data_IF_123511248991
#
_entry.id   IF_123511248991
#
_cell.length_a   1.000
_cell.length_b   1.000
_cell.length_c   1.000
_cell.angle_alpha   90.00
_cell.angle_beta   90.00
_cell.angle_gamma   90.00
#
_symmetry.space_group_name_H-M   'P 1'
#
loop_
_entity.id
_entity.type
_entity.pdbx_description
1 polymer ?
#
# COMPACT_ATOMS: atom_id res chain seq x y z
N UNK A 1 22.32 14.90 -2.00
CA UNK A 1 21.80 14.35 -2.95
C UNK A 1 20.29 14.68 -2.95
N UNK A 2 19.47 15.27 -4.10
CA UNK A 2 18.06 14.70 -3.97
C UNK A 2 17.33 13.44 -3.28
N UNK A 3 16.39 13.59 -2.60
CA UNK A 3 16.08 12.69 -2.14
C UNK A 3 14.85 12.26 -2.77
N UNK A 4 14.91 10.88 -3.25
CA UNK A 4 14.15 10.30 -3.68
C UNK A 4 12.44 9.95 -3.19
N UNK A 5 11.52 10.43 -3.72
CA UNK A 5 10.12 9.81 -3.43
C UNK A 5 9.56 8.71 -4.19
N UNK A 6 9.05 7.53 -3.41
CA UNK A 6 8.34 6.54 -3.58
C UNK A 6 7.01 6.13 -3.06
N UNK A 7 5.98 6.26 -3.96
CA UNK A 7 4.41 6.11 -3.68
C UNK A 7 4.05 4.69 -3.86
N UNK A 8 3.80 4.31 -2.66
CA UNK A 8 2.95 2.64 -3.10
C UNK A 8 1.62 2.68 -2.79
N UNK A 9 0.21 2.28 -3.84
CA UNK A 9 -0.45 1.98 -3.26
C UNK A 9 -1.23 0.82 -3.77
N UNK A 10 -1.53 0.44 -2.25
CA UNK A 10 -2.55 -1.01 -1.92
C UNK A 10 -3.67 -0.99 -1.92
N UNK A 11 -4.61 -1.53 -2.78
CA UNK A 11 -5.90 -1.50 -2.71
C UNK A 11 -6.44 -2.98 -2.38
N UNK A 12 -7.35 -3.45 -1.51
CA UNK A 12 -7.33 -4.58 -0.69
C UNK A 12 -8.97 -4.09 -0.90
N UNK A 13 -9.94 -5.35 -1.47
CA UNK A 13 -11.17 -5.40 -1.13
C UNK A 13 -11.72 -6.55 -0.03
N UNK A 14 -11.43 -6.34 1.61
CA UNK A 14 -12.32 -6.67 2.66
C UNK A 14 -13.05 -6.52 3.69
N UNK A 15 -13.33 -7.52 4.46
CA UNK A 15 -13.60 -6.95 5.67
C UNK A 15 -12.85 -6.29 6.62
N UNK A 16 -13.59 -5.46 7.75
CA UNK A 16 -12.64 -4.72 8.71
C UNK A 16 -12.13 -5.47 9.48
N UNK A 17 -11.91 -6.47 9.80
CA UNK A 17 -11.09 -7.47 10.29
C UNK A 17 -9.70 -8.13 9.65
N UNK A 18 -10.17 -8.37 8.62
CA UNK A 18 -9.15 -9.00 8.01
C UNK A 18 -8.27 -7.45 7.36
N UNK A 19 -8.54 -6.60 7.09
CA UNK A 19 -7.77 -5.23 6.51
C UNK A 19 -6.97 -4.90 8.00
N UNK A 20 -7.49 -5.05 9.79
CA UNK A 20 -7.12 -4.86 10.39
C UNK A 20 -5.41 -5.62 10.72
N UNK A 21 -5.75 -7.42 10.15
CA UNK A 21 -4.92 -8.02 10.07
C UNK A 21 -3.65 -7.39 9.06
N UNK A 22 -4.06 -7.18 7.67
CA UNK A 22 -3.28 -6.74 6.57
C UNK A 22 -2.35 -5.41 7.27
N UNK A 23 -2.81 -4.57 7.64
CA UNK A 23 -2.41 -3.52 8.29
C UNK A 23 -1.22 -3.69 9.60
N UNK A 24 -1.66 -4.74 10.33
CA UNK A 24 -0.36 -5.38 10.56
C UNK A 24 0.58 -5.66 10.20
N UNK A 25 0.16 -6.14 9.41
CA UNK A 25 1.58 -7.22 8.59
C UNK A 25 2.57 -6.12 7.67
N UNK A 26 1.86 -5.21 7.15
CA UNK A 26 2.58 -4.29 6.33
C UNK A 26 3.54 -3.37 7.14
N UNK A 27 2.86 -3.00 8.78
CA UNK A 27 3.84 -2.75 9.48
C UNK A 27 5.02 -3.23 9.78
N UNK A 28 4.94 -4.61 9.67
CA UNK A 28 5.97 -5.56 10.01
C UNK A 28 7.15 -5.84 8.72
N UNK A 29 6.51 -5.43 7.59
CA UNK A 29 7.45 -5.69 5.97
C UNK A 29 7.69 -4.45 6.20
N UNK A 30 6.75 -2.87 6.34
CA UNK A 30 7.45 -1.46 6.32
C UNK A 30 8.65 -1.60 7.06
N UNK A 31 8.60 -1.96 8.59
CA UNK A 31 9.71 -2.01 9.49
C UNK A 31 10.49 -2.50 9.27
N UNK A 32 10.90 -3.62 8.45
CA UNK A 32 11.95 -4.43 7.86
C UNK A 32 12.33 -3.48 6.91
N UNK A 33 11.92 -2.92 5.82
CA UNK A 33 12.41 -2.15 4.84
C UNK A 33 13.20 -1.46 4.88
N UNK A 34 12.75 -0.56 6.09
CA UNK A 34 13.13 0.52 6.73
C UNK A 34 14.47 0.42 7.51
N UNK A 35 14.70 -0.51 8.03
CA UNK A 35 15.45 -1.03 9.21
C UNK A 35 16.84 -0.60 8.50
N UNK A 36 17.89 0.29 9.14
CA UNK A 36 18.84 0.76 8.75
C UNK A 36 19.74 0.90 7.68
N UNK A 37 18.30 1.53 7.36
CA UNK A 37 18.22 2.34 5.85
C UNK A 37 18.37 4.00 6.41
N UNK A 38 18.38 5.34 5.69
CA UNK A 38 17.62 6.46 5.81
C UNK A 38 16.69 6.83 4.99
N UNK A 39 15.35 6.05 5.61
CA UNK A 39 14.02 6.19 5.06
C UNK A 39 13.18 6.29 5.58
N UNK A 40 12.66 7.72 5.37
CA UNK A 40 11.43 7.76 6.29
C UNK A 40 9.81 7.37 5.12
N UNK A 41 8.82 6.88 5.82
CA UNK A 41 7.56 6.41 5.53
C UNK A 41 6.70 6.73 6.22
N UNK A 42 5.55 7.21 5.43
CA UNK A 42 4.15 7.65 5.83
C UNK A 42 3.17 6.41 5.41
N UNK A 43 2.16 5.82 6.05
CA UNK A 43 1.11 4.81 5.87
C UNK A 43 -0.21 5.35 6.09
N UNK A 44 -1.05 5.60 5.41
CA UNK A 44 -2.19 5.70 5.33
C UNK A 44 -3.60 4.63 4.99
N UNK A 45 -4.18 4.63 5.72
CA UNK A 45 -5.80 3.65 4.69
C UNK A 45 -6.99 4.45 5.02
N UNK A 46 -6.86 4.58 4.18
CA UNK A 46 -8.67 5.03 3.50
C UNK A 46 -9.30 4.07 2.51
N UNK A 47 -10.99 4.11 3.32
CA UNK A 47 -11.81 3.73 2.00
C UNK A 47 -11.85 4.26 0.83
N UNK A 48 -12.07 3.52 -0.13
CA UNK A 48 -12.40 3.44 -1.51
C UNK A 48 -14.02 3.75 -1.69
N UNK A 49 -14.56 4.86 -2.61
CA UNK A 49 -15.72 4.65 -3.05
C UNK A 49 -16.02 3.64 -4.06
N UNK A 50 -17.36 3.26 -3.61
CA UNK A 50 -17.93 2.35 -4.25
C UNK A 50 -18.23 2.82 -5.73
N UNK A 51 -18.02 3.54 -6.01
CA UNK A 51 -18.29 4.10 -7.80
C UNK A 51 -16.64 4.01 -8.54
N UNK A 52 -15.77 4.07 -7.69
CA UNK A 52 -14.50 3.94 -7.95
C UNK A 52 -14.21 2.84 -8.62
N UNK A 53 -13.33 2.92 -10.14
CA UNK A 53 -13.56 1.63 -10.54
C UNK A 53 -12.63 0.42 -10.36
N UNK A 54 -11.47 1.04 -9.01
CA UNK A 54 -10.58 -0.12 -8.50
C UNK A 54 -11.82 -0.81 -7.57
N UNK A 55 -12.74 -0.29 -6.75
CA UNK A 55 -13.42 -1.01 -6.36
C UNK A 55 -14.39 -1.68 -7.36
N UNK A 56 -15.16 -1.62 -8.28
CA UNK A 56 -15.67 -2.03 -8.99
C UNK A 56 -15.03 -3.29 -9.38
N UNK A 57 -13.58 -3.37 -9.93
CA UNK A 57 -12.90 -4.44 -10.42
C UNK A 57 -12.78 -5.25 -9.12
N UNK A 58 -12.38 -5.08 -8.15
CA UNK A 58 -11.77 -5.96 -7.21
C UNK A 58 -13.15 -6.73 -6.52
N UNK A 59 -14.07 -5.92 -6.36
CA UNK A 59 -15.50 -6.53 -6.05
C UNK A 59 -15.91 -7.49 -7.01
N UNK A 60 -15.79 -7.38 -8.25
CA UNK A 60 -15.98 -8.56 -9.56
C UNK A 60 -14.78 -9.53 -9.33
N UNK A 61 -14.09 -9.43 -9.36
CA UNK A 61 -12.85 -10.69 -8.72
C UNK A 61 -13.46 -11.23 -7.64
N UNK A 62 -13.93 -10.89 -5.99
CA UNK A 62 -14.52 -11.61 -5.24
C UNK A 62 -15.91 -11.93 -5.77
N UNK A 63 -16.06 -11.29 -6.31
CA UNK A 63 -17.89 -12.28 -6.31
C UNK A 63 -17.56 -13.39 -7.31
N UNK A 64 -16.41 -13.46 -8.34
CA UNK A 64 -15.89 -14.40 -9.31
C UNK A 64 -15.54 -16.13 -8.45
N UNK A 65 -14.89 -15.55 -7.34
CA UNK A 65 -14.59 -16.07 -5.91
C UNK A 65 -15.51 -16.91 -5.44
N UNK A 66 -16.44 -16.50 -5.06
CA UNK A 66 -17.45 -16.34 -4.28
C UNK A 66 -18.57 -16.70 -4.82
N UNK A 67 -19.06 -18.12 -5.73
CA UNK A 67 -20.25 -17.61 -5.95
C UNK A 67 -21.40 -18.17 -5.42
N UNK A 68 -22.60 -17.24 -5.43
CA UNK A 68 -23.77 -17.29 -4.97
C UNK A 68 -23.59 -16.35 -3.55
N UNK A 69 -22.40 -15.88 -2.86
CA UNK A 69 -22.48 -15.05 -2.07
C UNK A 69 -22.66 -13.52 -2.29
N UNK A 70 -23.39 -12.54 -1.50
CA UNK A 70 -22.98 -11.54 -1.47
C UNK A 70 -21.73 -10.68 0.03
N UNK A 71 -21.52 -9.43 -0.76
CA UNK A 71 -20.56 -8.90 0.21
C UNK A 71 -21.65 -8.25 1.09
N UNK A 72 -21.17 -8.58 2.46
CA UNK A 72 -21.84 -8.36 3.71
C UNK A 72 -21.34 -7.14 4.30
N UNK A 73 -20.10 -6.97 4.54
CA UNK A 73 -19.33 -5.83 5.16
C UNK A 73 -17.98 -5.32 4.37
N UNK A 74 -17.64 -6.15 3.25
CA UNK A 74 -16.35 -6.41 2.31
C UNK A 74 -16.08 -4.74 2.08
N UNK A 75 -15.45 -3.95 1.79
CA UNK A 75 -15.26 -2.73 0.96
C UNK A 75 -13.83 -2.65 0.57
N UNK A 76 -13.74 -1.73 -0.72
CA UNK A 76 -12.25 -1.47 -1.12
C UNK A 76 -11.49 -0.31 0.22
N UNK A 77 -10.30 -0.81 0.13
CA UNK A 77 -9.03 0.26 1.00
C UNK A 77 -8.06 0.32 0.60
N UNK A 78 -7.69 1.52 0.13
CA UNK A 78 -6.50 2.02 -0.02
C UNK A 78 -5.27 1.76 1.12
N UNK A 79 -4.40 1.54 0.99
CA UNK A 79 -3.09 1.03 1.97
C UNK A 79 -2.25 2.01 1.35
N UNK A 80 -2.24 3.65 1.11
CA UNK A 80 -0.95 4.34 0.26
C UNK A 80 0.29 4.79 1.99
N UNK A 81 1.34 4.02 1.25
CA UNK A 81 2.49 3.89 1.71
C UNK A 81 3.87 5.28 0.59
N UNK A 82 4.23 6.29 1.25
CA UNK A 82 5.03 7.11 0.59
C UNK A 82 6.43 7.36 1.56
N UNK A 83 7.63 7.15 0.80
CA UNK A 83 8.91 6.33 1.14
C UNK A 83 9.61 8.06 0.26
N UNK A 84 10.74 8.22 1.38
CA UNK A 84 11.08 9.70 1.01
C UNK A 84 12.97 8.91 1.69
N UNK A 85 13.76 8.93 0.78
CA UNK A 85 15.00 8.45 1.01
C UNK A 85 15.75 8.82 0.25
N UNK A 86 17.18 8.21 0.15
CA UNK A 86 18.71 8.58 -0.67
C UNK A 86 18.33 7.49 -2.07
N UNK A 87 18.43 7.89 -3.22
CA UNK A 87 17.97 6.95 -4.56
C UNK A 87 18.45 5.84 -4.49
N UNK A 88 19.82 5.44 -3.81
CA UNK A 88 20.30 4.44 -3.53
C UNK A 88 19.25 3.09 -2.72
N UNK A 89 18.62 3.46 -1.79
CA UNK A 89 18.40 3.16 -0.31
C UNK A 89 16.74 2.87 -1.14
N UNK A 90 16.03 3.53 -2.20
CA UNK A 90 14.99 3.36 -2.83
C UNK A 90 15.07 2.98 -4.22
N UNK A 91 15.88 2.15 -4.48
CA UNK A 91 16.28 1.87 -5.69
C UNK A 91 14.75 1.07 -6.29
N UNK A 92 15.03 0.51 -7.70
CA UNK A 92 13.90 0.20 -8.47
C UNK A 92 13.76 -1.43 -7.53
N UNK A 93 15.00 -1.92 -7.71
CA UNK A 93 15.03 -3.17 -6.91
C UNK A 93 14.20 -3.15 -5.17
N UNK A 94 14.32 -1.79 -4.58
CA UNK A 94 14.35 -2.28 -3.50
C UNK A 94 12.82 -1.61 -3.16
N UNK A 95 11.94 -1.44 -4.33
CA UNK A 95 10.40 -0.84 -4.26
C UNK A 95 9.68 -2.30 -4.33
N UNK A 96 10.81 -3.19 -5.55
CA UNK A 96 10.14 -4.24 -6.30
C UNK A 96 10.25 -5.54 -4.90
N UNK A 97 10.98 -5.33 -3.88
CA UNK A 97 11.01 -6.27 -2.65
C UNK A 97 9.84 -5.92 -1.94
N UNK A 98 9.50 -4.50 -1.94
CA UNK A 98 8.82 -3.88 -1.09
C UNK A 98 7.11 -4.46 -1.46
N UNK A 99 7.11 -4.19 -2.34
CA UNK A 99 5.96 -4.72 -3.31
C UNK A 99 5.66 -6.02 -3.26
N UNK A 100 6.73 -6.69 -3.50
CA UNK A 100 6.78 -8.44 -2.80
C UNK A 100 6.11 -8.87 -1.45
N UNK A 101 6.73 -8.03 -0.51
CA UNK A 101 6.65 -8.34 0.71
C UNK A 101 5.10 -8.10 1.30
N UNK A 102 4.57 -6.77 0.51
CA UNK A 102 3.15 -6.67 0.99
C UNK A 102 1.96 -7.34 -0.21
N UNK A 103 2.35 -7.71 -1.01
CA UNK A 103 1.28 -8.90 -1.61
C UNK A 103 1.72 -10.41 -0.85
N UNK A 104 2.29 -10.48 -0.14
CA UNK A 104 2.95 -11.30 0.68
C UNK A 104 2.19 -11.51 2.21
N UNK A 105 2.35 -10.38 2.72
CA UNK A 105 1.41 -9.68 3.57
C UNK A 105 -0.18 -10.26 3.25
N UNK A 106 -0.61 -9.61 2.19
CA UNK A 106 -1.73 -9.94 2.08
C UNK A 106 -2.42 -11.42 1.73
N UNK A 107 -1.75 -12.45 1.42
CA UNK A 107 -2.09 -14.01 1.35
C UNK A 107 -1.62 -14.42 2.67
N UNK A 108 -0.95 -13.97 3.06
CA UNK A 108 -0.73 -14.35 5.19
C UNK A 108 -2.09 -14.34 5.46
N UNK A 109 -2.46 -12.68 5.41
CA UNK A 109 -3.64 -12.66 6.13
C UNK A 109 -5.11 -13.26 5.34
N UNK A 110 -5.46 -13.49 4.01
CA UNK A 110 -6.51 -14.27 3.35
C UNK A 110 -6.15 -14.49 2.27
N UNK A 111 -5.27 -15.63 1.48
CA UNK A 111 -5.34 -16.24 0.20
C UNK A 111 -6.20 -15.77 -1.06
N UNK A 112 -7.64 -15.36 -0.67
CA UNK A 112 -8.58 -15.09 -1.49
C UNK A 112 -8.75 -13.70 -1.21
N UNK A 113 -8.53 -12.93 -1.05
CA UNK A 113 -8.22 -11.66 -1.13
C UNK A 113 -7.88 -11.24 -2.45
N UNK A 114 -8.95 -10.61 -3.25
CA UNK A 114 -8.40 -9.53 -4.19
C UNK A 114 -7.95 -8.27 -3.92
N UNK A 115 -6.87 -8.30 -4.21
CA UNK A 115 -5.75 -6.56 -4.52
C UNK A 115 -5.39 -6.50 -5.60
N UNK A 116 -4.99 -5.37 -6.09
CA UNK A 116 -3.84 -4.63 -6.49
C UNK A 116 -2.89 -3.26 -6.24
N UNK A 117 -1.87 -4.08 -6.63
CA UNK A 117 -0.99 -3.25 -6.06
C UNK A 117 0.07 -1.99 -7.43
N UNK A 118 0.00 -1.07 -7.38
CA UNK A 118 1.05 0.46 -7.94
C UNK A 118 1.99 1.33 -7.04
N UNK A 119 3.34 0.72 -7.48
CA UNK A 119 4.23 1.70 -7.35
C UNK A 119 4.52 2.98 -8.17
N UNK A 120 4.56 4.19 -7.93
CA UNK A 120 4.89 5.28 -8.72
C UNK A 120 5.89 6.29 -8.10
N UNK A 121 7.22 6.53 -9.02
CA UNK A 121 8.34 7.58 -8.63
C UNK A 121 8.42 8.53 -8.69
N UNK A 122 8.95 9.48 -7.88
CA UNK A 122 8.81 10.81 -7.92
C UNK A 122 10.42 11.26 -8.21
N UNK A 123 11.41 11.73 -8.70
CA UNK A 123 13.03 11.64 -8.94
C UNK A 123 13.06 13.34 -8.60
N UNK A 124 12.27 14.06 -8.81
CA UNK A 124 12.66 15.66 -8.67
C UNK A 124 11.87 16.67 -7.42
N UNK A 125 12.30 16.38 -6.17
CA UNK A 125 11.39 17.00 -5.10
C UNK A 125 12.87 17.68 -4.30
N UNK A 126 12.77 18.85 -4.80
CA UNK A 126 13.28 19.68 -4.34
C UNK A 126 12.62 20.21 -2.70
N UNK A 127 12.68 19.51 -1.80
CA UNK A 127 12.56 19.78 -0.20
C UNK A 127 12.70 20.88 0.12
N UNK A 128 12.40 22.42 -0.58
CA UNK A 128 12.14 23.44 0.75
C UNK A 128 11.27 23.34 1.74
N UNK A 129 11.96 22.93 2.69
CA UNK A 129 10.85 23.07 3.96
C UNK A 129 10.58 24.26 4.17
N UNK A 130 9.16 24.57 3.32
CA UNK A 130 8.59 25.76 4.50
C UNK A 130 8.42 26.11 5.59
N UNK A 131 9.40 26.37 6.74
CA UNK A 131 10.08 27.24 7.61
C UNK A 131 9.04 28.04 7.58
N UNK A 132 7.68 27.84 7.81
CA UNK A 132 6.51 28.89 8.34
C UNK A 132 7.41 29.52 9.63
N UNK A 133 8.07 30.77 9.83
CA UNK A 133 8.42 31.15 10.94
C UNK A 133 6.73 31.72 11.43
N UNK A 134 6.43 31.24 12.34
CA UNK A 134 5.92 31.88 13.86
C UNK A 134 5.91 33.41 13.88
#
# INVERSE_FOLDING_TARGET
>A
MPKRISDVSLHVYVTPDVLDRIVADIRGVLADHIQDRDVFAWRFTLPVDATDTVHQDLESQWRASHPGHQPETEATFEIALSLVGEPTDLSDDDIADLESGLALAVYGADQTVPFTLRAHQRSDVEFEPDVERL
#
